data_IF_985693572843
#
_entry.id   IF_985693572843
#
_cell.length_a   1.000
_cell.length_b   1.000
_cell.length_c   1.000
_cell.angle_alpha   90.00
_cell.angle_beta   90.00
_cell.angle_gamma   90.00
#
_symmetry.space_group_name_H-M   'P 1'
#
loop_
_entity.id
_entity.type
_entity.pdbx_description
1 polymer ?
#
# COMPACT_ATOMS: atom_id res chain seq x y z
N UNK A 1 1.37 -8.90 6.62
CA UNK A 1 0.63 -8.53 7.71
C UNK A 1 2.06 -7.54 8.83
N UNK A 2 1.36 -6.83 9.71
CA UNK A 2 2.00 -6.32 10.56
C UNK A 2 1.95 -6.43 11.96
N UNK A 3 2.68 -7.15 12.74
CA UNK A 3 2.68 -7.32 13.92
C UNK A 3 3.25 -6.43 14.77
N UNK A 4 2.06 -6.42 15.91
CA UNK A 4 2.42 -5.60 17.37
C UNK A 4 2.95 -6.60 18.12
N UNK A 5 4.38 -6.19 18.93
CA UNK A 5 4.80 -7.54 20.44
C UNK A 5 4.99 -6.20 21.31
N UNK A 6 4.74 -6.77 22.35
CA UNK A 6 5.36 -6.45 23.89
C UNK A 6 6.33 -6.53 23.95
N UNK A 7 7.18 -6.11 25.28
CA UNK A 7 8.59 -6.22 25.48
C UNK A 7 9.36 -7.44 25.84
N UNK A 8 8.33 -8.21 25.85
CA UNK A 8 8.73 -9.67 25.91
C UNK A 8 8.50 -10.53 24.91
N UNK A 9 8.69 -9.65 23.23
CA UNK A 9 8.15 -10.44 22.07
C UNK A 9 6.57 -11.27 22.03
N UNK A 10 5.82 -11.21 22.95
CA UNK A 10 4.94 -11.64 22.85
C UNK A 10 3.83 -10.90 21.61
N UNK A 11 2.96 -11.58 21.14
CA UNK A 11 2.16 -11.08 20.08
C UNK A 11 1.16 -9.97 20.79
N UNK A 12 0.99 -8.88 20.66
CA UNK A 12 -0.42 -8.09 20.97
C UNK A 12 -1.27 -7.91 19.72
N UNK A 13 -0.94 -7.77 18.81
CA UNK A 13 -2.12 -7.22 17.67
C UNK A 13 -1.44 -8.36 16.35
N UNK A 14 -2.42 -8.36 15.51
CA UNK A 14 -1.79 -8.58 13.68
C UNK A 14 -2.99 -7.74 13.15
N UNK A 15 -2.33 -6.91 12.00
CA UNK A 15 -3.07 -6.39 11.30
C UNK A 15 -2.52 -6.84 10.10
N UNK A 16 -3.47 -6.94 9.01
CA UNK A 16 -3.04 -7.66 7.67
C UNK A 16 -3.43 -6.13 6.85
N UNK A 17 -2.20 -6.16 5.94
CA UNK A 17 -2.03 -4.73 5.45
C UNK A 17 -2.19 -5.32 3.85
N UNK A 18 -2.72 -4.43 3.22
CA UNK A 18 -3.24 -5.08 1.68
C UNK A 18 -2.08 -4.62 0.65
N UNK A 19 -2.28 -5.07 -0.88
CA UNK A 19 -1.08 -4.49 -1.17
C UNK A 19 -0.85 -3.11 -1.84
N UNK A 20 -0.38 -2.75 -1.88
CA UNK A 20 -0.05 -1.18 -1.88
C UNK A 20 -0.72 -0.07 -1.12
N UNK A 21 -0.70 -0.57 0.40
CA UNK A 21 -0.11 -0.27 1.62
C UNK A 21 0.79 0.74 1.33
N UNK A 22 0.16 2.02 2.25
CA UNK A 22 1.75 2.57 2.34
C UNK A 22 1.89 2.43 4.24
N UNK A 23 2.98 2.01 4.44
CA UNK A 23 3.33 2.05 5.76
C UNK A 23 4.20 2.98 6.30
N UNK A 24 3.86 3.67 7.43
CA UNK A 24 4.43 4.17 8.26
C UNK A 24 5.42 4.12 9.61
N UNK A 25 6.27 3.11 9.51
CA UNK A 25 6.15 2.55 10.45
C UNK A 25 7.56 1.32 10.21
N UNK A 26 8.62 1.21 10.53
CA UNK A 26 9.95 0.39 10.28
C UNK A 26 9.71 -0.80 11.19
N UNK A 27 10.62 -1.87 10.00
CA UNK A 27 10.50 -2.83 10.85
C UNK A 27 11.59 -2.87 12.84
N UNK A 28 10.78 -3.45 13.54
CA UNK A 28 11.20 -3.08 15.26
C UNK A 28 11.23 -1.19 15.53
N UNK A 29 10.28 -0.49 15.23
CA UNK A 29 9.78 0.90 15.56
C UNK A 29 9.03 0.32 17.13
N UNK A 30 9.07 1.87 17.73
CA UNK A 30 8.33 1.78 18.78
C UNK A 30 7.06 2.50 18.67
N UNK A 31 5.90 1.62 18.49
CA UNK A 31 4.18 2.39 18.39
C UNK A 31 3.37 2.90 19.72
N UNK A 32 2.66 3.23 19.83
CA UNK A 32 1.86 4.20 20.40
C UNK A 32 0.44 3.60 20.37
N UNK A 33 -0.37 2.98 21.12
CA UNK A 33 -1.71 3.18 21.16
C UNK A 33 -2.32 4.23 20.03
N UNK A 34 -3.10 4.22 18.80
CA UNK A 34 -3.41 4.51 18.22
C UNK A 34 -2.46 5.35 17.05
N UNK A 35 -1.94 5.25 17.06
CA UNK A 35 -0.69 5.49 16.20
C UNK A 35 -1.06 5.02 14.92
N UNK A 36 -0.84 5.36 13.71
CA UNK A 36 -0.98 4.92 12.20
C UNK A 36 -0.42 4.10 11.93
N UNK A 37 -0.10 3.22 11.11
CA UNK A 37 0.46 2.32 10.77
C UNK A 37 1.32 2.15 9.36
N UNK A 38 -0.26 1.81 8.73
CA UNK A 38 -0.26 1.51 7.39
C UNK A 38 -1.82 2.76 6.60
N UNK A 39 -1.71 2.94 5.70
CA UNK A 39 -3.10 3.35 4.87
C UNK A 39 -2.60 2.66 3.62
N UNK A 40 -3.97 2.78 3.44
CA UNK A 40 -4.75 2.06 1.42
C UNK A 40 -5.56 2.43 1.03
N UNK A 41 -6.03 2.26 -0.11
CA UNK A 41 -7.64 3.04 -0.28
C UNK A 41 -7.90 1.77 -0.73
N UNK A 42 -9.53 1.09 -0.02
CA UNK A 42 -10.03 0.15 0.17
C UNK A 42 -11.18 -0.27 -1.37
N UNK A 43 -10.97 0.86 -2.07
CA UNK A 43 -11.55 0.56 -3.31
C UNK A 43 -10.86 0.27 -4.53
N UNK A 44 -9.86 1.14 -4.36
CA UNK A 44 -9.09 0.87 -5.53
C UNK A 44 -7.82 -0.51 -5.52
N UNK A 45 -7.03 -1.08 -6.78
CA UNK A 45 -5.90 -1.97 -6.44
C UNK A 45 -4.96 -0.90 -7.02
N UNK A 46 -4.14 -1.40 -6.54
CA UNK A 46 -3.11 -0.18 -7.31
C UNK A 46 -1.93 -1.85 -7.97
N UNK A 47 -1.37 -0.99 -9.11
CA UNK A 47 -0.78 -1.47 -9.98
C UNK A 47 0.43 -0.85 -9.63
N UNK A 48 2.04 -1.74 -9.30
CA UNK A 48 3.06 -0.68 -8.99
C UNK A 48 4.28 -1.41 -9.63
N UNK A 49 5.08 -0.80 -10.30
CA UNK A 49 6.57 -1.09 -10.93
C UNK A 49 7.32 -1.59 -9.75
N UNK A 50 8.27 -2.52 -9.86
CA UNK A 50 9.33 -2.83 -9.13
C UNK A 50 10.50 -2.11 -9.59
N UNK A 51 10.82 -1.23 -10.15
CA UNK A 51 11.92 -1.06 -10.78
C UNK A 51 11.25 1.19 -11.14
N UNK A 52 12.86 1.33 -10.98
CA UNK A 52 12.64 2.71 -11.23
C UNK A 52 12.63 3.04 -12.80
N UNK A 53 12.62 4.13 -13.90
CA UNK A 53 12.16 4.23 -15.03
C UNK A 53 11.18 5.18 -15.18
N UNK A 54 10.53 5.23 -16.62
CA UNK A 54 10.34 6.23 -17.32
C UNK A 54 8.63 5.00 -18.03
N UNK A 55 7.35 6.29 -17.71
CA UNK A 55 6.46 5.73 -17.95
C UNK A 55 6.46 6.40 -19.76
N UNK A 56 5.97 4.87 -20.75
CA UNK A 56 5.70 4.55 -21.74
C UNK A 56 4.31 4.25 -22.16
N UNK A 57 3.57 4.69 -23.35
CA UNK A 57 2.15 3.73 -23.57
C UNK A 57 2.32 3.29 -24.68
N UNK A 58 2.18 1.59 -24.32
CA UNK A 58 1.95 0.81 -25.35
C UNK A 58 0.75 0.64 -25.56
N UNK A 59 -0.10 0.52 -27.28
CA UNK A 59 -1.33 -0.23 -28.07
C UNK A 59 -2.09 1.12 -26.71
N UNK A 60 -1.90 1.25 -26.48
CA UNK A 60 -3.36 2.62 -25.70
C UNK A 60 -3.32 3.79 -26.90
N UNK A 61 -4.70 3.25 -27.31
CA UNK A 61 -5.52 3.82 -28.38
C UNK A 61 -6.63 4.35 -27.99
N UNK A 62 -6.69 5.81 -28.55
CA UNK A 62 -8.06 6.48 -27.33
C UNK A 62 -9.28 5.94 -28.32
N UNK A 63 -10.58 5.65 -27.73
CA UNK A 63 -11.63 4.98 -28.44
C UNK A 63 -11.87 3.70 -28.81
N UNK A 64 -10.58 3.10 -28.35
CA UNK A 64 -10.48 1.75 -29.15
C UNK A 64 -10.14 0.77 -27.67
N UNK A 65 -8.78 1.27 -26.59
CA UNK A 65 -8.48 0.39 -26.12
C UNK A 65 -8.29 1.39 -24.79
N UNK A 66 -8.35 2.52 -24.82
CA UNK A 66 -8.59 3.32 -23.72
C UNK A 66 -9.71 4.43 -23.38
N UNK A 67 -10.73 4.62 -22.68
CA UNK A 67 -11.88 5.30 -22.84
C UNK A 67 -11.12 6.81 -21.56
N UNK A 68 -11.42 7.83 -22.25
CA UNK A 68 -11.37 9.15 -21.53
C UNK A 68 -12.57 9.45 -20.45
N UNK A 69 -13.04 9.47 -18.89
CA UNK A 69 -14.23 10.07 -18.70
C UNK A 69 -13.36 10.76 -17.93
N UNK A 70 -14.61 12.10 -18.03
CA UNK A 70 -14.42 13.72 -17.33
C UNK A 70 -15.94 13.91 -17.22
N UNK A 71 -15.78 13.83 -15.36
CA UNK A 71 -16.76 14.16 -14.62
C UNK A 71 -17.00 16.17 -15.17
#
# INVERSE_FOLDING_TARGET
>A
AVLILDETGKERATHRVAYGSRIFVDDGDKVKRGQRIAEWDPYTRPILTEIEGKVAFEDLVDGISVQETAD
#
